data_IF_171287481385
#
_entry.id   IF_171287481385
#
_cell.length_a   1.000
_cell.length_b   1.000
_cell.length_c   1.000
_cell.angle_alpha   90.00
_cell.angle_beta   90.00
_cell.angle_gamma   90.00
#
_symmetry.space_group_name_H-M   'P 1'
#
loop_
_entity.id
_entity.type
_entity.pdbx_description
1 polymer ?
#
# COMPACT_ATOMS: atom_id res chain seq x y z
N UNK A 1 8.17 -17.53 -15.27
CA UNK A 1 7.30 -15.79 -14.91
C UNK A 1 6.54 -16.19 -13.75
N UNK A 2 5.56 -16.80 -13.95
CA UNK A 2 4.73 -17.59 -12.73
C UNK A 2 5.47 -17.63 -11.69
N UNK A 3 6.83 -18.40 -11.46
CA UNK A 3 6.62 -18.30 -10.13
C UNK A 3 7.65 -17.94 -9.41
N UNK A 4 7.95 -17.08 -9.73
CA UNK A 4 8.38 -15.23 -9.29
C UNK A 4 7.28 -14.67 -8.36
N UNK A 5 6.29 -14.45 -9.62
CA UNK A 5 4.68 -13.56 -9.06
C UNK A 5 4.27 -14.47 -7.72
N UNK A 6 4.05 -15.84 -8.23
CA UNK A 6 3.92 -16.34 -6.48
C UNK A 6 4.28 -16.44 -5.77
N UNK A 7 6.04 -16.39 -5.54
CA UNK A 7 6.57 -16.17 -4.33
C UNK A 7 6.53 -14.52 -3.74
N UNK A 8 6.51 -13.46 -4.71
CA UNK A 8 6.07 -12.10 -4.47
C UNK A 8 4.64 -11.70 -3.68
N UNK A 9 4.07 -13.23 -4.28
CA UNK A 9 2.44 -12.83 -3.67
C UNK A 9 2.04 -13.81 -2.29
N UNK A 10 2.98 -14.77 -1.95
CA UNK A 10 3.36 -15.55 -0.59
C UNK A 10 4.07 -14.61 0.57
N UNK A 11 5.38 -14.00 -0.37
CA UNK A 11 5.48 -13.02 0.72
C UNK A 11 4.85 -11.80 0.93
N UNK A 12 3.66 -11.45 -0.01
CA UNK A 12 2.65 -10.27 0.60
C UNK A 12 1.86 -10.77 1.09
N UNK A 13 1.30 -12.07 1.47
CA UNK A 13 0.77 -12.72 2.37
C UNK A 13 1.21 -12.82 3.59
N UNK A 14 2.26 -13.49 3.93
CA UNK A 14 3.11 -13.26 5.07
C UNK A 14 3.35 -12.07 5.80
N UNK A 15 3.23 -10.83 5.00
CA UNK A 15 3.73 -9.28 5.59
C UNK A 15 2.37 -9.33 5.95
N UNK A 16 1.25 -9.26 5.52
CA UNK A 16 0.04 -9.31 6.17
C UNK A 16 -0.52 -10.06 7.34
N UNK A 17 0.17 -11.13 7.49
CA UNK A 17 -0.67 -11.67 8.62
C UNK A 17 0.79 -11.13 9.86
N UNK A 18 0.73 -9.66 9.80
CA UNK A 18 0.94 -8.80 10.90
C UNK A 18 0.44 -8.93 12.14
N UNK A 19 0.90 -9.23 12.72
CA UNK A 19 1.12 -9.92 14.46
C UNK A 19 -0.42 -8.65 15.23
N UNK A 20 -1.24 -9.20 15.70
CA UNK A 20 -2.36 -8.05 15.87
C UNK A 20 -1.84 -7.17 17.18
N UNK A 21 -0.70 -6.40 16.81
CA UNK A 21 -0.42 -5.67 17.51
C UNK A 21 0.03 -4.10 16.76
N UNK A 22 0.40 -3.16 18.01
CA UNK A 22 0.15 -1.74 17.14
C UNK A 22 1.47 -1.34 16.86
N UNK A 23 2.04 -2.26 16.89
CA UNK A 23 3.57 -1.65 15.78
C UNK A 23 4.03 -2.09 14.54
N UNK A 24 4.80 -1.04 14.35
CA UNK A 24 5.20 -0.69 12.74
C UNK A 24 5.96 -1.67 12.17
N UNK A 25 6.30 -1.94 11.17
CA UNK A 25 7.52 -2.58 10.87
C UNK A 25 8.14 -1.70 9.80
N UNK A 26 9.34 -1.38 10.35
CA UNK A 26 10.14 -0.25 9.54
C UNK A 26 10.75 -0.88 8.99
N UNK A 27 11.60 -2.10 9.00
CA UNK A 27 12.23 -2.72 7.67
C UNK A 27 11.72 -2.62 6.28
N UNK A 28 10.24 -2.00 6.23
CA UNK A 28 9.88 -1.72 4.91
C UNK A 28 10.17 -0.45 4.52
N UNK A 29 9.96 0.39 5.25
CA UNK A 29 10.42 1.90 5.02
C UNK A 29 11.33 2.44 3.74
N UNK A 30 10.91 3.06 2.50
CA UNK A 30 11.74 2.92 1.69
C UNK A 30 11.44 1.72 0.52
N UNK A 31 11.22 0.61 1.47
CA UNK A 31 10.71 -0.13 0.01
C UNK A 31 9.77 0.14 -1.20
N UNK A 32 9.82 -0.29 -2.38
CA UNK A 32 8.95 0.03 -3.37
C UNK A 32 7.43 -0.98 -3.28
N UNK A 33 6.77 -0.60 -3.59
CA UNK A 33 5.48 -1.24 -3.43
C UNK A 33 4.47 -0.67 -4.83
N UNK A 34 3.92 -1.80 -5.32
CA UNK A 34 2.64 -1.62 -6.38
C UNK A 34 1.36 -1.18 -5.69
N UNK A 35 0.60 -0.17 -6.15
CA UNK A 35 -0.90 -0.08 -5.71
C UNK A 35 -1.79 -0.59 -6.62
N UNK A 36 -2.62 -1.78 -6.37
CA UNK A 36 -3.53 -2.48 -7.01
C UNK A 36 -5.19 -1.55 -6.51
N UNK A 37 -5.73 -1.44 -8.36
CA UNK A 37 -6.79 -1.26 -8.24
C UNK A 37 -8.08 -1.72 -7.35
N UNK A 38 -8.82 -1.15 -6.18
CA UNK A 38 -9.62 -1.42 -5.48
C UNK A 38 -10.80 -1.81 -6.07
N UNK A 39 -11.42 -1.42 -7.60
CA UNK A 39 -12.27 -1.67 -8.32
C UNK A 39 -12.19 -2.96 -8.93
N UNK A 40 -11.21 -3.92 -8.86
CA UNK A 40 -10.80 -4.88 -9.84
C UNK A 40 -10.64 -5.94 -8.98
N UNK A 41 -12.17 -6.36 -9.17
CA UNK A 41 -11.96 -7.62 -8.28
C UNK A 41 -11.98 -9.18 -9.43
N UNK A 42 -11.82 -8.86 -10.43
CA UNK A 42 -11.73 -10.28 -10.83
C UNK A 42 -10.53 -10.41 -11.42
N UNK A 43 -9.46 -9.43 -11.61
CA UNK A 43 -8.54 -9.74 -11.85
C UNK A 43 -7.52 -8.96 -10.97
N UNK A 44 -6.29 -8.70 -10.70
CA UNK A 44 -5.04 -8.06 -9.51
C UNK A 44 -4.81 -7.33 -11.16
N UNK A 45 -5.20 -5.90 -11.32
CA UNK A 45 -4.73 -4.38 -11.98
C UNK A 45 -3.83 -3.61 -10.82
N UNK A 46 -2.34 -3.95 -11.36
CA UNK A 46 -1.86 -2.93 -10.94
C UNK A 46 -1.63 -1.32 -11.68
N UNK A 47 -1.83 -0.26 -10.58
CA UNK A 47 -2.39 1.18 -11.05
C UNK A 47 -1.29 2.15 -10.64
N UNK A 48 -0.37 1.95 -9.81
CA UNK A 48 0.85 2.66 -9.72
C UNK A 48 1.48 1.95 -9.02
N UNK A 49 2.83 2.78 -9.02
CA UNK A 49 3.74 2.15 -8.21
C UNK A 49 4.49 3.69 -7.36
N UNK A 50 4.97 2.60 -6.11
CA UNK A 50 5.45 4.00 -4.56
C UNK A 50 6.36 3.85 -3.89
N UNK A 51 6.83 3.94 -2.71
CA UNK A 51 8.17 3.62 -1.33
C UNK A 51 6.87 3.73 -0.56
N UNK A 52 6.90 2.85 0.14
CA UNK A 52 6.76 3.13 1.59
C UNK A 52 6.94 3.99 2.29
N UNK A 53 6.49 4.98 2.71
CA UNK A 53 6.79 6.07 3.40
C UNK A 53 6.88 5.99 4.71
N UNK A 54 5.89 5.28 5.58
CA UNK A 54 5.69 4.88 7.05
C UNK A 54 5.04 3.49 7.19
N UNK A 55 5.20 2.67 8.43
CA UNK A 55 4.03 1.62 8.43
C UNK A 55 3.92 1.79 9.61
N UNK A 56 4.28 2.72 10.88
CA UNK A 56 3.83 3.09 11.83
C UNK A 56 2.62 3.15 12.18
N UNK A 57 1.57 2.93 12.92
CA UNK A 57 0.34 3.08 12.93
C UNK A 57 -0.46 4.24 13.47
N UNK A 58 0.61 5.28 14.26
CA UNK A 58 0.54 6.29 15.21
C UNK A 58 0.95 7.47 14.36
N UNK A 59 1.24 7.21 13.07
CA UNK A 59 1.75 8.61 12.24
C UNK A 59 0.16 8.33 11.02
N UNK A 60 0.23 10.17 11.23
CA UNK A 60 -0.85 11.05 10.62
C UNK A 60 -1.19 10.80 9.67
N UNK A 61 -1.99 10.80 8.73
CA UNK A 61 -2.59 11.25 7.04
C UNK A 61 -3.54 12.34 7.53
N UNK A 62 -3.52 13.46 7.02
CA UNK A 62 -4.63 14.35 7.66
C UNK A 62 -5.29 14.06 8.76
N UNK A 63 -4.36 14.49 10.01
CA UNK A 63 -4.90 14.57 11.19
C UNK A 63 -5.33 12.85 11.83
N UNK A 64 -5.55 12.07 10.64
CA UNK A 64 -6.04 10.91 11.30
C UNK A 64 -4.89 9.77 11.31
N UNK A 65 -4.76 9.40 12.22
CA UNK A 65 -3.50 7.94 12.51
C UNK A 65 -3.98 6.96 11.63
N UNK A 66 -3.08 6.28 11.00
CA UNK A 66 -3.38 5.25 9.85
C UNK A 66 -3.93 4.34 10.69
N UNK A 67 -3.58 3.70 11.34
CA UNK A 67 -4.02 2.64 12.05
C UNK A 67 -3.75 1.43 12.08
N UNK A 68 -4.00 0.30 12.12
CA UNK A 68 -3.13 -1.53 12.25
C UNK A 68 -3.45 -1.64 10.74
N UNK A 69 -2.27 -2.40 10.21
CA UNK A 69 -2.26 -2.97 8.93
C UNK A 69 -2.20 -1.81 7.68
N UNK A 70 -2.11 -0.52 8.10
CA UNK A 70 -2.49 0.68 6.82
C UNK A 70 -0.90 0.95 6.97
N UNK A 71 -0.39 1.53 5.77
CA UNK A 71 1.03 1.90 5.45
C UNK A 71 1.13 3.33 5.00
N UNK A 72 1.32 4.05 5.35
CA UNK A 72 1.61 5.51 4.32
C UNK A 72 2.67 5.36 3.21
N UNK A 73 2.21 5.68 1.87
CA UNK A 73 2.86 5.37 0.79
C UNK A 73 3.02 6.91 -0.17
N UNK A 74 3.97 6.76 -0.71
CA UNK A 74 4.24 8.00 -1.63
C UNK A 74 4.17 7.38 -2.96
N UNK A 75 3.11 8.09 -3.72
CA UNK A 75 3.01 7.75 -5.04
C UNK A 75 3.91 7.93 -5.81
N UNK A 76 4.67 7.17 -6.55
CA UNK A 76 5.85 7.83 -7.53
C UNK A 76 5.33 7.56 -8.83
N UNK A 77 4.84 7.10 -9.70
CA UNK A 77 4.28 6.86 -11.13
C UNK A 77 2.91 6.49 -10.86
N UNK A 78 2.04 6.64 -11.74
CA UNK A 78 0.93 6.25 -12.32
C UNK A 78 1.07 5.48 -13.43
N UNK A 79 0.78 4.26 -13.36
CA UNK A 79 0.45 3.08 -14.88
C UNK A 79 -0.80 3.44 -15.58
N UNK A 80 -1.70 3.90 -14.90
CA UNK A 80 -3.29 3.64 -15.82
C UNK A 80 -3.48 5.36 -15.96
N UNK A 81 -3.99 5.67 -17.05
CA UNK A 81 -5.17 7.02 -17.23
C UNK A 81 -5.76 6.85 -16.65
N UNK A 82 -6.36 8.85 -15.88
CA UNK A 82 -7.63 8.56 -14.89
C UNK A 82 -8.05 7.89 -14.22
N UNK A 83 -7.16 7.31 -13.56
CA UNK A 83 -7.39 6.96 -12.33
C UNK A 83 -6.58 7.76 -10.76
N UNK A 84 -7.83 7.75 -10.16
CA UNK A 84 -7.49 8.76 -8.98
C UNK A 84 -6.66 7.92 -7.46
N UNK A 85 -6.13 8.15 -7.29
CA UNK A 85 -5.26 7.11 -6.43
C UNK A 85 -5.01 8.01 -4.82
N UNK A 86 -5.75 9.02 -4.84
CA UNK A 86 -6.57 9.43 -3.61
C UNK A 86 -8.06 10.00 -3.37
N UNK A 87 -8.50 9.34 -2.01
CA UNK A 87 -9.90 10.40 -1.96
C UNK A 87 -9.88 11.58 -1.76
N UNK A 88 -10.66 12.35 -2.95
CA UNK A 88 -11.02 14.12 -3.25
C UNK A 88 -11.45 13.66 -1.39
N UNK A 89 -11.40 15.17 -1.32
CA UNK A 89 -12.01 15.58 0.36
C UNK A 89 -12.64 17.04 -0.13
N UNK A 90 -13.61 17.43 0.62
CA UNK A 90 -14.80 18.20 0.76
C UNK A 90 -13.53 20.08 1.17
N UNK A 91 -12.02 19.77 1.57
CA UNK A 91 -11.31 20.61 2.12
C UNK A 91 -10.75 21.59 0.66
N UNK A 92 -11.23 22.76 0.91
CA UNK A 92 -10.73 24.15 -0.37
C UNK A 92 -9.72 24.89 0.27
#
# INVERSE_FOLDING_TARGET
MEEMSALVYKQSQLLQEGSGTMQGNYQYENARCQLLNWYAFDEEEVIAEGKIASTDPRVRVHHMPLGRDCWKVWVEAISVPNVNVYRATDEV
#
